data_IF_470187506486
#
_entry.id   IF_470187506486
#
_cell.length_a   1.000
_cell.length_b   1.000
_cell.length_c   1.000
_cell.angle_alpha   90.00
_cell.angle_beta   90.00
_cell.angle_gamma   90.00
#
_symmetry.space_group_name_H-M   'P 1'
#
loop_
_entity.id
_entity.type
_entity.pdbx_description
1 polymer ?
#
# COMPACT_ATOMS: atom_id res chain seq x y z
N UNK A 1 -6.33 29.41 22.08
CA UNK A 1 -5.14 30.08 21.89
C UNK A 1 -4.24 29.40 21.38
N UNK A 2 -4.23 29.82 20.22
CA UNK A 2 -2.86 29.17 19.29
C UNK A 2 -1.13 29.25 19.88
N UNK A 3 -0.80 28.41 20.37
CA UNK A 3 0.58 28.41 21.08
C UNK A 3 1.80 29.11 20.46
N UNK A 4 1.71 30.67 21.04
CA UNK A 4 3.26 31.37 20.35
C UNK A 4 4.12 30.33 19.74
N UNK A 5 4.30 30.75 18.21
CA UNK A 5 5.38 30.05 17.82
C UNK A 5 6.80 30.09 18.49
N UNK A 6 7.54 30.87 19.23
CA UNK A 6 8.28 31.08 20.41
C UNK A 6 8.41 29.84 21.35
N UNK A 7 7.06 30.28 21.99
CA UNK A 7 6.74 28.84 22.94
C UNK A 7 6.82 27.55 22.14
N UNK A 8 6.42 27.51 21.47
CA UNK A 8 6.12 26.08 20.46
C UNK A 8 7.27 25.54 20.62
N UNK A 9 8.56 26.50 19.96
CA UNK A 9 10.04 26.27 19.44
C UNK A 9 11.19 26.01 20.44
N UNK A 10 10.43 26.69 21.89
CA UNK A 10 11.17 26.66 23.32
C UNK A 10 10.80 25.05 23.86
N UNK A 11 9.08 24.95 23.57
CA UNK A 11 9.20 23.41 23.96
C UNK A 11 9.76 22.07 23.12
N UNK A 12 9.50 22.07 22.20
CA UNK A 12 10.52 21.42 20.74
C UNK A 12 11.61 21.79 21.11
N UNK A 13 12.50 22.12 21.72
CA UNK A 13 14.15 22.13 21.98
C UNK A 13 14.35 21.24 23.33
N UNK A 14 13.43 21.77 24.43
CA UNK A 14 13.23 21.01 25.06
C UNK A 14 12.59 19.44 25.25
N UNK A 15 11.91 19.18 24.28
CA UNK A 15 11.41 17.65 24.64
C UNK A 15 12.87 16.50 23.64
N UNK A 16 13.14 17.79 22.38
CA UNK A 16 14.47 17.25 21.72
C UNK A 16 15.44 16.68 22.31
N UNK A 17 15.90 17.73 23.43
CA UNK A 17 17.27 17.46 23.91
C UNK A 17 17.02 16.45 25.49
N UNK A 18 15.75 16.31 25.85
CA UNK A 18 15.14 15.35 26.92
C UNK A 18 15.10 13.94 26.18
N UNK A 19 14.48 13.42 24.62
CA UNK A 19 14.56 12.45 24.38
C UNK A 19 16.22 11.80 23.83
N UNK A 20 16.73 13.03 23.55
CA UNK A 20 18.51 12.88 23.08
C UNK A 20 19.12 12.42 24.43
N UNK A 21 19.21 12.85 25.40
CA UNK A 21 19.77 12.81 26.90
C UNK A 21 19.51 10.73 27.23
N UNK A 22 18.39 9.98 26.62
CA UNK A 22 18.20 8.61 26.72
C UNK A 22 19.15 7.32 25.46
N UNK A 23 19.71 8.74 24.68
CA UNK A 23 20.95 8.04 23.64
C UNK A 23 20.04 7.24 22.60
N UNK A 24 18.86 7.62 22.12
CA UNK A 24 18.06 6.37 21.42
C UNK A 24 19.03 6.31 20.07
N UNK A 25 18.41 5.01 18.93
CA UNK A 25 18.91 5.20 17.68
C UNK A 25 18.46 6.09 16.70
N UNK A 26 17.65 6.72 17.14
CA UNK A 26 17.18 8.01 16.73
C UNK A 26 15.53 8.73 17.43
N UNK A 27 15.52 10.05 17.30
CA UNK A 27 14.47 10.55 17.79
C UNK A 27 13.45 10.82 16.54
N UNK A 28 12.33 9.78 16.68
CA UNK A 28 11.08 10.71 15.70
C UNK A 28 10.47 11.87 16.64
N UNK A 29 9.91 12.25 15.69
CA UNK A 29 9.34 13.96 15.70
C UNK A 29 7.74 14.64 14.97
N UNK A 30 7.22 15.03 15.87
CA UNK A 30 5.94 15.79 15.06
C UNK A 30 6.13 17.10 15.39
N UNK A 31 7.37 17.91 14.10
CA UNK A 31 7.95 18.81 13.91
C UNK A 31 6.54 20.07 13.13
N UNK A 32 6.88 21.25 13.55
CA UNK A 32 5.62 22.23 13.33
C UNK A 32 4.35 21.85 12.97
N UNK A 33 3.91 22.77 11.70
CA UNK A 33 2.40 22.96 12.07
C UNK A 33 2.16 23.17 10.78
N UNK A 34 0.87 22.57 10.21
CA UNK A 34 0.33 23.36 9.22
C UNK A 34 0.08 24.61 8.78
N UNK A 35 -0.28 25.31 9.71
CA UNK A 35 -0.84 26.93 9.67
C UNK A 35 0.39 27.94 10.46
N UNK A 36 1.76 27.46 10.43
CA UNK A 36 3.30 27.98 10.32
C UNK A 36 3.76 28.35 8.83
N UNK A 37 3.96 29.46 8.67
CA UNK A 37 4.55 30.13 7.38
C UNK A 37 5.87 28.78 7.46
N UNK A 38 6.62 28.81 6.01
CA UNK A 38 7.76 28.29 5.57
C UNK A 38 9.17 28.40 6.41
N UNK A 39 9.13 29.71 6.54
CA UNK A 39 10.42 29.92 7.26
C UNK A 39 10.01 29.70 8.87
N UNK A 40 8.66 29.47 9.40
CA UNK A 40 8.76 29.32 10.69
C UNK A 40 8.98 27.72 11.12
N UNK A 41 8.43 27.04 9.70
CA UNK A 41 8.72 25.60 10.04
C UNK A 41 9.64 25.27 9.47
N UNK A 42 10.85 26.04 8.52
CA UNK A 42 12.09 25.98 8.24
C UNK A 42 12.88 26.00 9.74
N UNK A 43 12.75 26.68 10.16
CA UNK A 43 13.58 27.20 12.19
C UNK A 43 13.38 26.65 12.92
N UNK A 44 12.30 25.53 12.80
CA UNK A 44 12.09 24.35 13.84
C UNK A 44 12.86 23.26 13.08
N UNK A 45 12.87 22.66 11.93
CA UNK A 45 14.01 22.03 11.05
C UNK A 45 15.45 22.29 11.48
N UNK A 46 15.72 23.08 11.23
CA UNK A 46 16.96 23.88 11.63
C UNK A 46 17.24 23.75 12.79
N UNK A 47 16.70 24.05 14.14
CA UNK A 47 16.54 23.54 15.85
C UNK A 47 16.89 21.90 15.28
N UNK A 48 15.51 21.24 14.86
CA UNK A 48 16.25 19.52 14.74
C UNK A 48 17.68 19.50 14.71
N UNK A 49 17.65 19.87 13.53
CA UNK A 49 19.31 19.39 12.68
C UNK A 49 20.26 20.09 14.09
N UNK A 50 20.13 21.24 14.22
CA UNK A 50 21.41 21.75 14.81
C UNK A 50 21.49 20.84 16.31
N UNK A 51 20.58 20.22 17.07
CA UNK A 51 20.00 19.29 18.08
C UNK A 51 20.71 17.79 17.95
N UNK A 52 20.43 17.54 16.39
CA UNK A 52 21.25 16.36 16.38
C UNK A 52 22.44 16.41 15.80
N UNK A 53 22.88 17.33 15.51
CA UNK A 53 24.21 17.90 15.50
C UNK A 53 24.85 17.39 16.82
N UNK A 54 24.99 18.29 17.58
CA UNK A 54 24.75 18.64 19.32
C UNK A 54 24.70 17.50 19.83
N UNK A 55 24.18 16.60 20.19
CA UNK A 55 24.03 15.49 20.57
C UNK A 55 24.31 14.07 20.13
N UNK A 56 24.44 14.02 18.58
CA UNK A 56 24.77 12.97 17.89
C UNK A 56 23.80 11.85 17.67
N UNK A 57 22.69 11.76 18.16
CA UNK A 57 21.39 11.45 18.16
C UNK A 57 20.48 12.38 16.54
N UNK A 58 20.13 11.02 15.69
CA UNK A 58 19.45 11.67 14.23
C UNK A 58 17.86 12.11 14.91
N UNK A 59 17.29 12.84 14.25
CA UNK A 59 16.03 12.77 14.41
C UNK A 59 15.05 12.73 13.06
N UNK A 60 14.21 12.16 12.35
CA UNK A 60 13.62 11.82 11.68
C UNK A 60 12.18 12.53 11.50
N UNK A 61 11.56 12.78 10.73
CA UNK A 61 10.46 13.75 11.29
C UNK A 61 9.18 13.17 9.99
N UNK A 62 8.04 12.92 10.95
CA UNK A 62 6.67 12.05 10.73
C UNK A 62 6.06 13.12 9.62
N UNK A 63 5.39 12.19 8.60
CA UNK A 63 4.56 12.30 7.96
C UNK A 63 2.98 13.02 8.93
N UNK A 64 2.80 13.72 9.10
CA UNK A 64 1.81 13.62 9.54
C UNK A 64 0.72 15.35 9.48
N UNK A 65 -0.50 14.79 9.13
CA UNK A 65 -1.79 16.01 8.12
C UNK A 65 -1.87 17.17 9.18
N UNK A 66 -1.15 17.51 9.95
CA UNK A 66 -1.41 18.89 11.08
C UNK A 66 -0.08 19.17 11.44
N UNK A 67 0.58 19.12 10.45
CA UNK A 67 2.65 19.13 10.36
C UNK A 67 2.84 19.96 9.50
N UNK A 68 4.27 20.48 8.54
CA UNK A 68 4.68 20.67 7.76
C UNK A 68 4.48 19.99 6.81
N UNK A 69 4.64 18.73 6.87
CA UNK A 69 4.31 17.77 6.24
C UNK A 69 2.98 16.85 5.85
N UNK A 70 1.80 17.64 6.29
CA UNK A 70 0.14 17.54 5.83
C UNK A 70 -0.17 16.80 4.91
N UNK A 71 0.99 17.38 3.53
CA UNK A 71 -0.22 16.75 2.26
C UNK A 71 1.60 16.35 1.86
N UNK A 72 1.63 15.78 0.86
CA UNK A 72 2.51 15.76 -0.42
C UNK A 72 2.97 17.09 -1.05
N UNK A 73 2.32 17.77 -1.46
CA UNK A 73 2.57 19.40 -1.92
C UNK A 73 3.37 20.27 -1.03
N UNK A 74 3.03 19.89 0.60
CA UNK A 74 2.94 20.79 1.27
C UNK A 74 4.96 20.32 1.71
N UNK A 75 5.47 19.27 2.00
CA UNK A 75 6.60 18.50 2.18
C UNK A 75 8.17 19.22 0.81
N UNK A 76 7.28 19.47 -0.39
CA UNK A 76 8.40 19.28 -0.89
C UNK A 76 9.25 20.78 -1.15
N UNK A 77 8.92 21.58 -1.23
CA UNK A 77 9.84 23.20 -0.77
C UNK A 77 10.91 22.95 0.20
N UNK A 78 10.47 22.17 1.44
CA UNK A 78 10.91 22.25 2.50
C UNK A 78 12.33 20.99 1.82
N UNK A 79 11.93 19.47 1.27
CA UNK A 79 13.14 18.62 0.88
C UNK A 79 13.88 19.39 0.01
N UNK A 80 13.44 20.26 -1.09
CA UNK A 80 14.43 21.22 -1.85
C UNK A 80 15.17 22.36 -1.08
N UNK A 81 14.50 22.42 0.08
CA UNK A 81 15.29 23.37 1.06
C UNK A 81 16.40 23.06 2.40
N UNK A 82 16.27 21.45 2.44
CA UNK A 82 16.96 20.32 3.53
C UNK A 82 17.27 19.02 2.54
N UNK A 83 18.42 18.96 1.56
CA UNK A 83 18.29 17.51 0.93
C UNK A 83 18.97 16.77 2.08
N UNK A 84 19.06 17.00 3.32
CA UNK A 84 19.50 16.02 3.65
C UNK A 84 17.94 15.32 5.18
N UNK A 85 16.68 16.07 4.58
CA UNK A 85 15.69 15.97 5.61
C UNK A 85 14.99 14.44 5.87
N UNK A 86 15.51 13.88 7.01
CA UNK A 86 15.09 12.38 7.20
C UNK A 86 13.70 12.35 7.47
N UNK A 87 12.91 11.43 6.66
CA UNK A 87 11.34 11.42 7.28
C UNK A 87 10.85 9.92 7.66
N UNK A 88 10.10 10.19 8.79
CA UNK A 88 9.29 9.14 9.16
C UNK A 88 8.10 9.08 8.19
N UNK A 89 7.65 7.59 7.54
CA UNK A 89 6.80 7.55 7.06
C UNK A 89 5.50 6.80 7.38
N UNK A 90 4.54 7.92 8.29
CA UNK A 90 3.30 7.41 8.42
C UNK A 90 2.29 7.74 7.25
N UNK A 91 2.15 7.23 6.04
CA UNK A 91 1.43 7.37 4.79
C UNK A 91 0.03 7.51 4.90
N UNK A 92 -0.64 6.81 6.29
CA UNK A 92 -2.10 7.29 6.23
C UNK A 92 -2.47 8.11 6.47
N UNK A 93 -1.31 9.48 7.29
CA UNK A 93 -2.14 10.65 7.06
C UNK A 93 -2.12 11.22 6.04
N UNK A 94 -1.35 11.06 4.70
CA UNK A 94 -1.69 11.50 3.48
C UNK A 94 -2.77 10.69 2.95
N UNK A 95 -3.14 9.79 3.52
CA UNK A 95 -4.46 9.06 2.74
C UNK A 95 -5.68 9.67 2.91
N UNK A 96 -6.02 9.98 4.16
CA UNK A 96 -6.96 10.92 4.27
C UNK A 96 -6.99 12.30 4.26
N UNK A 97 -5.61 12.82 4.40
CA UNK A 97 -5.46 14.48 3.46
C UNK A 97 -5.57 14.78 2.21
N UNK A 98 -5.09 13.58 1.53
CA UNK A 98 -5.40 13.50 0.05
C UNK A 98 -6.84 12.83 -0.33
N UNK A 99 -7.89 12.54 0.82
CA UNK A 99 -8.98 11.47 -0.01
C UNK A 99 -8.75 10.33 -1.21
N UNK A 100 -7.65 9.95 -0.53
CA UNK A 100 -7.34 8.70 -1.74
C UNK A 100 -6.21 7.80 -1.42
N UNK A 101 -5.67 7.10 -1.52
CA UNK A 101 -4.99 5.90 -1.58
C UNK A 101 -3.42 6.53 -2.21
N UNK A 102 -3.24 7.57 -3.03
CA UNK A 102 -2.06 7.88 -3.21
C UNK A 102 -2.01 7.73 -4.83
N UNK A 103 -2.61 7.19 -5.36
CA UNK A 103 -2.66 6.54 -6.93
C UNK A 103 -2.26 6.70 -8.06
N UNK A 104 -2.35 8.81 -7.83
CA UNK A 104 -2.17 9.38 -8.91
C UNK A 104 -1.15 9.85 -8.43
N UNK A 105 -0.12 9.56 -7.57
CA UNK A 105 1.15 10.25 -7.00
C UNK A 105 2.41 9.74 -6.87
N UNK A 106 1.79 8.78 -7.42
CA UNK A 106 3.44 7.42 -7.45
C UNK A 106 4.44 7.69 -7.66
N UNK A 107 4.65 8.51 -8.85
CA UNK A 107 6.27 9.23 -9.05
C UNK A 107 6.59 9.66 -8.26
N UNK A 108 5.74 10.85 -7.43
CA UNK A 108 6.66 11.27 -6.68
C UNK A 108 6.71 10.80 -5.42
N UNK A 109 5.92 9.56 -4.82
CA UNK A 109 5.96 9.17 -3.68
C UNK A 109 7.61 8.10 -4.14
N UNK A 110 7.47 7.45 -5.46
CA UNK A 110 9.10 6.75 -5.21
C UNK A 110 10.45 7.17 -5.67
N UNK A 111 10.17 8.88 -6.34
CA UNK A 111 11.58 9.06 -6.68
C UNK A 111 11.75 9.96 -5.58
N UNK A 112 10.85 10.97 -5.19
CA UNK A 112 11.01 12.21 -4.07
C UNK A 112 10.95 11.89 -2.45
N UNK A 113 9.50 11.03 -2.27
CA UNK A 113 9.58 10.85 -0.99
C UNK A 113 10.45 9.47 -0.21
N UNK A 114 10.41 8.16 -1.01
CA UNK A 114 10.75 7.02 -0.38
C UNK A 114 12.17 7.27 -0.36
N UNK A 115 12.99 7.62 -0.70
CA UNK A 115 14.39 7.54 -0.92
C UNK A 115 15.10 8.87 0.59
N UNK A 116 13.82 9.82 1.13
CA UNK A 116 14.46 9.80 2.26
C UNK A 116 13.57 9.15 3.65
N UNK A 117 12.97 8.55 3.60
CA UNK A 117 12.57 7.67 4.05
C UNK A 117 13.37 6.69 5.15
N UNK A 118 12.96 7.05 6.48
CA UNK A 118 14.44 5.99 7.46
C UNK A 118 13.82 5.23 8.80
N UNK A 119 12.38 5.52 8.92
CA UNK A 119 11.41 4.86 9.96
C UNK A 119 10.02 4.68 9.14
N UNK A 120 9.29 3.87 9.04
CA UNK A 120 8.26 3.63 8.92
C UNK A 120 7.00 3.52 10.15
N UNK A 121 5.78 4.17 10.28
CA UNK A 121 5.05 3.57 10.81
C UNK A 121 4.18 2.98 10.22
N UNK A 122 3.78 1.71 10.62
CA UNK A 122 3.36 0.58 10.23
C UNK A 122 1.39 0.85 10.38
N UNK A 123 0.88 1.20 10.28
CA UNK A 123 -0.86 1.62 10.46
C UNK A 123 -1.36 1.67 9.24
N UNK A 124 -2.45 1.27 9.09
CA UNK A 124 -2.91 0.90 7.50
C UNK A 124 -4.13 1.97 7.88
N UNK A 125 -4.39 2.86 6.78
CA UNK A 125 -5.11 4.16 6.26
C UNK A 125 -6.05 4.00 5.09
N UNK A 126 -6.95 4.82 5.37
CA UNK A 126 -7.87 4.82 3.58
C UNK A 126 -8.04 6.40 3.63
N UNK A 127 -9.06 6.41 2.37
CA UNK A 127 -9.14 7.44 1.70
C UNK A 127 -9.94 8.55 3.05
N UNK A 128 -11.04 8.02 3.80
CA UNK A 128 -11.18 9.06 4.85
C UNK A 128 -10.84 9.07 6.20
N UNK A 129 -10.09 8.05 6.48
CA UNK A 129 -9.36 7.85 7.78
C UNK A 129 -8.12 7.60 7.81
N UNK A 130 -7.21 7.95 8.75
CA UNK A 130 -5.87 7.67 8.95
C UNK A 130 -5.56 6.02 9.53
N UNK A 131 -7.04 5.48 10.25
CA UNK A 131 -7.13 4.30 10.66
C UNK A 131 -7.82 3.53 10.39
N UNK A 132 -7.91 1.87 9.28
CA UNK A 132 -9.15 1.30 9.10
C UNK A 132 -9.24 0.57 10.52
N UNK A 133 -10.43 -0.28 10.96
CA UNK A 133 -10.93 -0.58 11.65
C UNK A 133 -10.37 -2.06 12.70
N UNK A 134 -10.17 -2.64 11.55
CA UNK A 134 -9.21 -4.00 11.21
C UNK A 134 -8.32 -3.93 9.90
N UNK A 135 -7.23 -4.03 9.59
CA UNK A 135 -6.32 -4.06 8.32
C UNK A 135 -6.96 -5.37 7.57
N UNK A 136 -7.46 -7.10 8.64
CA UNK A 136 -7.62 -8.19 8.09
C UNK A 136 -8.63 -8.28 7.61
N UNK A 137 -9.68 -6.81 7.58
CA UNK A 137 -10.73 -7.50 7.52
C UNK A 137 -11.26 -7.00 5.88
N UNK A 138 -11.69 -7.92 4.94
CA UNK A 138 -11.79 -8.20 3.50
C UNK A 138 -11.88 -6.65 2.65
N UNK A 139 -12.80 -5.41 3.53
CA UNK A 139 -13.43 -4.45 2.89
C UNK A 139 -11.81 -3.18 3.27
N UNK A 140 -11.38 -3.84 4.18
CA UNK A 140 -10.10 -2.81 3.97
C UNK A 140 -8.76 -3.14 3.58
N UNK A 141 -8.76 -4.88 2.65
CA UNK A 141 -7.90 -5.25 1.65
C UNK A 141 -7.21 -4.66 0.31
N UNK A 142 -8.11 -3.67 -0.25
CA UNK A 142 -7.21 -2.52 -0.83
C UNK A 142 -6.17 -1.41 -0.17
N UNK A 143 -6.64 -1.16 0.81
CA UNK A 143 -6.12 -0.07 1.78
C UNK A 143 -4.52 -0.96 2.53
N UNK A 144 -4.94 -1.90 2.62
CA UNK A 144 -3.87 -2.86 3.18
C UNK A 144 -2.60 -3.25 2.18
N UNK A 145 -3.04 -3.28 0.72
CA UNK A 145 -2.36 -3.86 -0.05
C UNK A 145 -1.47 -2.70 -0.70
N UNK A 146 -2.02 -1.71 -0.72
CA UNK A 146 -1.13 -0.28 -0.95
C UNK A 146 -0.21 -0.18 -0.02
N UNK A 147 -0.25 -0.34 1.05
CA UNK A 147 -0.03 0.05 2.30
C UNK A 147 1.60 -1.31 2.56
N UNK A 148 1.01 -2.20 2.29
CA UNK A 148 2.16 -3.03 2.18
C UNK A 148 3.19 -2.91 0.76
N UNK A 149 2.53 -2.55 -0.42
CA UNK A 149 3.39 -2.26 -1.57
C UNK A 149 4.21 -0.98 -1.36
N UNK A 150 3.53 0.38 -0.42
CA UNK A 150 4.79 1.40 -0.13
C UNK A 150 5.72 0.74 0.82
N UNK A 151 5.58 0.35 1.75
CA UNK A 151 6.49 -0.28 2.60
C UNK A 151 7.64 -1.47 2.04
N UNK A 152 7.20 -2.41 0.79
CA UNK A 152 8.17 -3.01 0.68
C UNK A 152 9.10 -2.26 -0.91
N UNK A 153 7.98 -1.18 -0.77
CA UNK A 153 9.37 -0.13 -1.83
C UNK A 153 10.14 0.39 -1.31
N UNK A 154 10.50 0.89 0.14
CA UNK A 154 10.88 1.92 0.84
C UNK A 154 11.58 0.96 1.12
N UNK A 155 11.42 -0.04 1.46
CA UNK A 155 13.05 -1.30 2.33
C UNK A 155 13.59 -1.63 1.30
N UNK A 156 13.34 -1.68 -0.16
CA UNK A 156 13.85 -2.16 -1.09
C UNK A 156 14.81 -0.49 -1.84
N UNK A 157 14.19 0.55 -1.49
CA UNK A 157 15.28 1.85 -1.71
C UNK A 157 16.88 1.62 -1.52
N UNK A 158 17.13 0.62 -0.11
CA UNK A 158 18.49 0.55 0.18
C UNK A 158 18.79 1.32 1.32
N UNK A 159 18.00 1.85 1.68
CA UNK A 159 18.22 2.81 2.89
C UNK A 159 17.90 1.33 3.98
N UNK A 160 19.12 1.78 5.68
CA UNK A 160 18.70 1.25 6.76
C UNK A 160 17.51 1.84 7.12
N UNK A 161 16.32 0.87 7.37
CA UNK A 161 14.98 1.34 7.39
C UNK A 161 14.59 0.48 8.66
N UNK A 162 14.00 1.42 9.89
CA UNK A 162 13.63 0.90 10.66
C UNK A 162 12.10 0.78 10.60
N UNK A 163 11.42 -0.19 11.28
CA UNK A 163 9.60 -0.17 11.06
C UNK A 163 9.17 -0.63 12.31
N UNK A 164 7.76 0.10 12.92
CA UNK A 164 7.11 0.03 14.02
C UNK A 164 5.60 -0.06 13.46
N UNK A 165 5.12 -1.19 14.18
CA UNK A 165 3.24 -1.26 14.08
C UNK A 165 2.80 0.26 14.96
N UNK A 166 1.60 0.94 14.36
CA UNK A 166 1.02 1.83 14.79
C UNK A 166 0.32 1.88 15.10
N UNK A 167 -1.09 0.92 15.48
CA UNK A 167 -2.67 0.84 15.31
C UNK A 167 -2.40 1.47 17.01
N UNK A 168 -3.33 2.90 16.80
CA UNK A 168 -2.87 3.89 17.52
C UNK A 168 -4.47 3.49 18.77
N UNK A 169 -4.51 4.31 19.72
CA UNK A 169 -5.79 4.38 20.75
C UNK A 169 -7.12 4.83 20.08
N UNK A 170 -7.72 4.78 21.18
CA UNK A 170 -9.37 6.04 20.83
C UNK A 170 -8.89 7.58 20.85
N UNK A 171 -8.96 8.12 19.86
CA UNK A 171 -9.87 8.11 19.08
C UNK A 171 -9.86 8.07 17.53
N UNK A 172 -8.23 7.25 17.07
CA UNK A 172 -7.81 6.39 15.98
C UNK A 172 -8.74 5.06 15.82
N UNK A 173 -8.74 4.94 17.21
CA UNK A 173 -9.60 3.48 16.95
C UNK A 173 -10.77 3.66 17.35
N UNK A 174 -12.02 3.42 16.26
CA UNK A 174 -13.30 3.25 16.46
C UNK A 174 -13.89 2.97 17.11
N UNK A 175 -14.56 3.41 18.09
CA UNK A 175 -15.77 3.30 19.20
C UNK A 175 -17.66 3.45 18.66
N UNK A 176 -17.79 2.46 19.45
CA UNK A 176 -19.46 2.56 19.37
C UNK A 176 -19.74 3.28 19.93
N UNK A 177 -21.15 4.07 19.52
CA UNK A 177 -21.54 5.85 19.77
C UNK A 177 -22.18 5.10 21.23
N UNK A 178 -22.25 6.19 22.05
CA UNK A 178 -23.05 6.05 23.71
C UNK A 178 -22.12 5.66 24.61
N UNK A 179 -21.25 4.15 24.47
CA UNK A 179 -20.57 3.25 25.08
C UNK A 179 -19.11 3.82 25.19
N UNK A 180 -18.49 4.56 24.08
CA UNK A 180 -17.05 4.48 24.05
C UNK A 180 -16.22 2.82 23.75
N UNK A 181 -17.04 1.62 23.40
CA UNK A 181 -16.35 0.44 23.14
C UNK A 181 -15.82 0.46 22.02
N UNK A 182 -14.35 0.05 22.26
CA UNK A 182 -13.43 -0.05 21.05
C UNK A 182 -13.96 -1.08 20.66
N UNK A 183 -13.93 -1.06 19.06
CA UNK A 183 -15.09 -1.84 17.95
C UNK A 183 -13.46 -3.17 18.20
N UNK A 184 -11.85 -2.63 17.91
CA UNK A 184 -11.52 -3.32 17.32
C UNK A 184 -10.07 -3.21 18.90
N UNK A 185 -9.28 -4.30 19.15
CA UNK A 185 -7.78 -4.23 19.99
C UNK A 185 -6.68 -3.56 19.56
N UNK A 186 -6.14 -2.77 19.80
CA UNK A 186 -5.26 -2.24 19.08
C UNK A 186 -3.87 -2.75 19.20
N UNK A 187 -3.71 -3.59 20.30
CA UNK A 187 -2.51 -3.98 21.24
C UNK A 187 -2.43 -5.42 19.78
N UNK A 188 -3.74 -6.14 19.84
CA UNK A 188 -3.67 -7.35 19.03
C UNK A 188 -3.66 -7.01 17.59
N UNK A 189 -4.31 -5.52 17.21
CA UNK A 189 -3.81 -5.40 15.53
C UNK A 189 -2.12 -4.98 15.19
N UNK A 190 -1.76 -4.50 16.38
CA UNK A 190 -0.47 -3.85 16.31
C UNK A 190 0.76 -5.37 16.45
N UNK A 191 1.09 -6.36 17.06
CA UNK A 191 1.07 -7.88 17.00
C UNK A 191 0.77 -8.68 15.76
N UNK A 192 -0.75 -8.48 15.08
CA UNK A 192 -0.83 -8.93 13.95
C UNK A 192 -0.01 -8.36 13.11
N UNK A 193 -0.12 -7.33 12.89
CA UNK A 193 0.88 -6.37 12.02
C UNK A 193 2.61 -6.85 12.37
N UNK A 194 2.88 -6.83 13.41
CA UNK A 194 4.27 -7.16 13.55
C UNK A 194 4.65 -8.54 13.06
N UNK A 195 3.53 -9.50 12.83
CA UNK A 195 3.76 -11.14 12.46
C UNK A 195 3.68 -10.86 11.05
N UNK A 196 3.01 -9.84 10.60
CA UNK A 196 2.79 -9.60 9.08
C UNK A 196 4.21 -9.28 8.22
N UNK A 197 4.81 -7.80 9.39
CA UNK A 197 5.87 -7.81 8.79
C UNK A 197 7.72 -9.02 8.84
N UNK A 198 7.32 -9.40 9.89
CA UNK A 198 8.27 -10.56 9.72
C UNK A 198 8.35 -11.84 9.04
N UNK A 199 6.92 -12.32 8.08
CA UNK A 199 7.33 -12.73 7.07
C UNK A 199 7.34 -12.06 6.10
N UNK A 200 6.91 -10.74 5.90
CA UNK A 200 7.70 -9.78 4.67
C UNK A 200 9.17 -9.76 4.11
N UNK A 201 9.70 -9.84 5.63
CA UNK A 201 11.22 -9.63 5.80
C UNK A 201 11.79 -10.83 5.49
N UNK A 202 11.05 -12.22 5.52
CA UNK A 202 11.95 -13.69 5.37
C UNK A 202 11.59 -13.89 4.14
N UNK A 203 10.57 -13.87 3.19
CA UNK A 203 9.90 -14.19 2.19
C UNK A 203 10.49 -13.05 1.25
N UNK A 204 12.06 -13.68 0.48
CA UNK A 204 12.20 -14.49 -0.57
C UNK A 204 11.40 -14.69 -2.10
N UNK A 205 11.66 -13.84 -2.65
CA UNK A 205 11.60 -13.95 -4.27
C UNK A 205 10.48 -14.40 -4.70
N UNK A 206 9.56 -14.71 -4.40
CA UNK A 206 8.37 -15.75 -4.44
C UNK A 206 6.89 -15.27 -4.55
N UNK A 207 6.41 -13.93 -3.37
CA UNK A 207 5.20 -13.25 -2.99
C UNK A 207 5.00 -11.91 -4.78
N UNK A 208 6.32 -11.57 -4.78
CA UNK A 208 6.84 -10.68 -6.17
C UNK A 208 5.95 -11.14 -7.31
N UNK A 209 5.68 -12.15 -7.78
CA UNK A 209 5.81 -12.88 -9.24
C UNK A 209 4.46 -12.72 -9.32
N UNK A 210 3.57 -13.09 -7.94
CA UNK A 210 2.01 -12.64 -8.09
C UNK A 210 1.37 -11.08 -8.10
N UNK A 211 1.79 -10.26 -6.99
CA UNK A 211 1.75 -8.74 -7.05
C UNK A 211 2.12 -8.32 -8.72
N UNK A 212 3.25 -9.11 -9.38
CA UNK A 212 3.85 -8.07 -10.55
C UNK A 212 2.57 -8.32 -11.87
N UNK A 213 2.28 -9.74 -11.55
CA UNK A 213 1.08 -10.31 -12.36
C UNK A 213 -0.14 -10.01 -12.67
N UNK A 214 -0.82 -9.52 -11.12
CA UNK A 214 -2.02 -8.63 -10.34
C UNK A 214 -1.63 -7.45 -11.46
N UNK A 215 -0.96 -6.26 -10.98
CA UNK A 215 -0.55 -5.33 -11.80
C UNK A 215 -0.73 -5.41 -13.27
N UNK A 216 0.11 -6.36 -13.67
CA UNK A 216 0.05 -6.29 -15.15
C UNK A 216 -0.89 -6.42 -15.84
N UNK A 217 -2.03 -7.60 -15.06
CA UNK A 217 -3.29 -7.45 -15.51
C UNK A 217 -4.51 -6.33 -15.37
N UNK A 218 -3.94 -5.54 -14.20
CA UNK A 218 -5.17 -4.54 -14.07
C UNK A 218 -4.79 -3.29 -15.15
N UNK A 219 -3.28 -3.10 -15.52
CA UNK A 219 -2.39 -2.07 -16.01
C UNK A 219 -3.06 -2.24 -17.68
N UNK A 220 -3.06 -3.36 -18.31
CA UNK A 220 -3.47 -4.63 -19.64
C UNK A 220 -5.42 -4.08 -19.54
N UNK A 221 -6.26 -4.33 -18.60
CA UNK A 221 -7.26 -4.03 -18.47
C UNK A 221 -7.69 -2.40 -18.72
N UNK A 222 -7.24 -1.26 -18.43
CA UNK A 222 -6.92 0.02 -17.91
C UNK A 222 -6.56 0.41 -19.45
N UNK A 223 -5.35 -0.04 -20.26
CA UNK A 223 -5.47 0.04 -21.91
C UNK A 223 -6.76 -0.25 -22.40
N UNK A 224 -7.14 -1.87 -22.31
CA UNK A 224 -8.47 -2.30 -23.21
C UNK A 224 -9.43 -0.98 -22.90
N UNK A 225 -9.82 -0.30 -21.84
CA UNK A 225 -10.85 0.17 -21.81
C UNK A 225 -10.11 1.77 -22.39
N UNK A 226 -9.43 2.23 -22.12
CA UNK A 226 -8.96 3.41 -22.96
C UNK A 226 -9.20 3.40 -24.38
N UNK A 227 -8.54 2.09 -24.77
CA UNK A 227 -8.58 1.56 -26.51
C UNK A 227 -10.39 1.87 -26.59
N UNK A 228 -10.67 1.39 -26.25
CA UNK A 228 -12.43 1.03 -26.36
C UNK A 228 -13.33 2.13 -26.81
N UNK A 229 -12.82 3.56 -25.84
CA UNK A 229 -13.37 4.50 -25.59
C UNK A 229 -13.02 5.19 -26.75
N UNK A 230 -11.36 5.30 -26.92
CA UNK A 230 -11.32 6.10 -28.46
C UNK A 230 -11.61 5.70 -29.33
N UNK A 231 -12.05 4.55 -29.59
CA UNK A 231 -12.59 3.78 -30.54
C UNK A 231 -14.71 4.31 -30.42
N UNK A 232 -15.03 4.16 -29.45
CA UNK A 232 -16.43 5.22 -29.35
C UNK A 232 -16.32 6.40 -29.71
N UNK A 233 -15.27 7.30 -29.19
CA UNK A 233 -14.90 8.91 -29.81
C UNK A 233 -14.89 8.70 -31.42
N UNK A 234 -14.33 7.94 -32.06
CA UNK A 234 -13.99 8.38 -33.41
C UNK A 234 -14.99 7.65 -34.57
N UNK A 235 -16.13 7.22 -33.79
CA UNK A 235 -17.44 6.59 -34.48
C UNK A 235 -18.35 7.37 -34.01
N UNK A 236 -18.71 8.79 -35.18
CA UNK A 236 -19.38 9.51 -35.10
C UNK A 236 -19.50 9.49 -36.70
N UNK A 237 -18.99 8.12 -37.48
CA UNK A 237 -19.63 7.75 -39.04
C UNK A 237 -19.88 6.96 -38.97
N UNK A 238 -20.85 6.20 -40.49
CA UNK A 238 -21.63 4.95 -40.68
C UNK A 238 -20.76 3.73 -40.00
N UNK A 239 -21.70 3.00 -39.26
CA UNK A 239 -20.97 1.45 -38.54
C UNK A 239 -20.71 0.83 -39.96
N UNK A 240 -19.52 0.01 -39.90
CA UNK A 240 -19.50 -1.38 -40.15
C UNK A 240 -19.10 -1.93 -39.12
N UNK A 241 -19.87 -3.13 -38.36
CA UNK A 241 -19.87 -3.84 -37.23
C UNK A 241 -18.55 -4.75 -38.12
N UNK A 242 -16.79 -4.47 -37.78
CA UNK A 242 -16.22 -5.80 -37.48
C UNK A 242 -16.28 -6.06 -36.27
N UNK A 243 -16.59 -7.55 -36.75
CA UNK A 243 -16.49 -8.60 -35.81
C UNK A 243 -15.59 -8.50 -34.89
N UNK A 244 -15.31 -9.27 -33.99
CA UNK A 244 -14.31 -9.69 -32.86
C UNK A 244 -13.05 -10.18 -33.73
N UNK A 245 -11.57 -9.65 -34.51
CA UNK A 245 -10.78 -10.22 -34.89
C UNK A 245 -10.82 -11.62 -34.45
N UNK A 246 -10.75 -12.85 -34.91
CA UNK A 246 -9.89 -14.31 -34.48
C UNK A 246 -8.65 -14.57 -33.63
N UNK A 247 -8.74 -15.38 -32.70
CA UNK A 247 -7.59 -15.71 -32.13
C UNK A 247 -6.16 -16.02 -32.67
N UNK A 248 -5.42 -15.31 -32.12
CA UNK A 248 -4.41 -15.63 -32.89
C UNK A 248 -4.14 -17.19 -33.02
N UNK A 249 -3.45 -18.27 -33.29
CA UNK A 249 -2.98 -19.59 -33.69
C UNK A 249 -2.20 -19.85 -32.03
N UNK A 250 -1.32 -18.75 -31.81
CA UNK A 250 -0.82 -18.96 -30.31
C UNK A 250 -1.63 -18.93 -29.12
N UNK A 251 -2.88 -17.77 -29.32
CA UNK A 251 -3.73 -17.81 -28.13
C UNK A 251 -4.52 -19.41 -28.00
N UNK A 252 -4.94 -19.70 -29.13
CA UNK A 252 -5.71 -20.77 -29.26
C UNK A 252 -5.39 -21.96 -29.23
N UNK A 253 -4.20 -22.31 -29.46
CA UNK A 253 -3.25 -23.38 -28.95
C UNK A 253 -2.75 -23.30 -27.55
N UNK A 254 -2.79 -22.33 -26.35
CA UNK A 254 -2.76 -21.83 -25.48
C UNK A 254 -3.77 -22.36 -24.62
N UNK A 255 -4.97 -21.94 -25.19
CA UNK A 255 -6.21 -21.71 -24.46
C UNK A 255 -6.34 -23.57 -24.43
N UNK A 256 -6.83 -23.72 -25.79
CA UNK A 256 -6.28 -25.59 -25.52
C UNK A 256 -6.11 -26.39 -24.69
N UNK A 257 -4.52 -25.83 -24.52
CA UNK A 257 -4.02 -26.47 -23.52
C UNK A 257 -3.87 -26.58 -22.46
N UNK A 258 -4.82 -25.01 -21.64
CA UNK A 258 -5.34 -24.88 -20.27
C UNK A 258 -6.26 -25.59 -19.96
N UNK A 259 -7.41 -25.76 -21.12
CA UNK A 259 -8.48 -26.39 -21.08
C UNK A 259 -8.02 -27.57 -20.32
N UNK A 260 -7.43 -28.42 -21.48
CA UNK A 260 -7.01 -29.86 -21.08
C UNK A 260 -6.29 -30.29 -19.98
N UNK A 261 -5.35 -29.13 -19.23
CA UNK A 261 -5.09 -29.20 -17.89
C UNK A 261 -5.87 -29.47 -16.58
N UNK A 262 -7.03 -27.98 -17.00
CA UNK A 262 -7.97 -28.01 -16.16
C UNK A 262 -9.15 -29.41 -15.99
N UNK A 263 -9.19 -29.42 -17.12
CA UNK A 263 -10.02 -31.01 -16.81
C UNK A 263 -9.35 -31.82 -16.21
N UNK A 264 -8.11 -32.23 -16.75
CA UNK A 264 -7.75 -33.38 -16.14
C UNK A 264 -7.14 -32.93 -14.49
N UNK A 265 -7.23 -31.87 -13.85
CA UNK A 265 -6.86 -31.46 -12.46
C UNK A 265 -8.44 -31.72 -11.98
N UNK A 266 -9.82 -31.59 -12.69
CA UNK A 266 -10.80 -31.67 -12.32
C UNK A 266 -11.28 -32.81 -11.79
N UNK A 267 -11.16 -33.92 -12.52
CA UNK A 267 -11.11 -35.03 -13.09
C UNK A 267 -10.07 -35.68 -12.16
N UNK A 268 -9.17 -35.77 -11.59
CA UNK A 268 -8.08 -35.57 -10.57
C UNK A 268 -8.47 -35.82 -9.26
N UNK A 269 -9.26 -34.32 -8.90
CA UNK A 269 -10.18 -33.95 -7.82
C UNK A 269 -11.74 -34.82 -7.53
N UNK A 270 -12.27 -35.35 -8.32
CA UNK A 270 -13.68 -35.91 -8.50
C UNK A 270 -13.26 -36.85 -8.08
N UNK A 271 -11.80 -37.72 -8.55
CA UNK A 271 -11.43 -39.08 -7.99
C UNK A 271 -11.30 -39.22 -6.82
N UNK A 272 -10.42 -38.25 -6.22
CA UNK A 272 -9.57 -38.34 -5.10
C UNK A 272 -10.89 -37.36 -4.37
N UNK A 273 -12.00 -37.14 -4.80
CA UNK A 273 -13.43 -36.86 -3.46
C UNK A 273 -13.97 -38.09 -3.43
N UNK A 274 -13.98 -39.08 -4.02
CA UNK A 274 -14.74 -40.24 -3.99
C UNK A 274 -16.28 -40.37 -4.53
N UNK A 275 -16.34 -39.45 -5.00
CA UNK A 275 -17.52 -38.90 -5.92
C UNK A 275 -17.73 -39.49 -7.09
N UNK A 276 -16.86 -39.85 -7.74
CA UNK A 276 -16.69 -40.53 -9.13
C UNK A 276 -15.63 -41.57 -9.00
N UNK A 277 -16.03 -43.15 -9.08
CA UNK A 277 -14.99 -43.67 -9.62
C UNK A 277 -14.51 -44.21 -10.82
N UNK A 278 -13.24 -44.44 -11.04
CA UNK A 278 -12.38 -44.97 -12.21
C UNK A 278 -13.08 -45.56 -12.75
N UNK A 279 -13.78 -46.48 -13.07
CA UNK A 279 -14.83 -47.39 -13.45
C UNK A 279 -16.21 -46.49 -14.12
N UNK A 280 -16.62 -45.51 -13.68
CA UNK A 280 -17.74 -44.62 -14.34
C UNK A 280 -16.91 -43.64 -15.04
N UNK A 281 -15.70 -43.47 -15.08
CA UNK A 281 -14.84 -42.47 -15.88
C UNK A 281 -14.77 -42.94 -17.06
N UNK A 282 -14.56 -44.44 -17.28
CA UNK A 282 -14.27 -45.51 -18.19
C UNK A 282 -15.00 -45.61 -19.28
N UNK A 283 -16.84 -45.70 -18.32
CA UNK A 283 -18.07 -46.03 -18.90
C UNK A 283 -18.26 -44.91 -19.42
N UNK A 284 -17.80 -43.20 -19.45
CA UNK A 284 -18.64 -42.35 -19.86
C UNK A 284 -17.58 -41.65 -21.04
N UNK A 285 -16.45 -42.19 -21.08
CA UNK A 285 -15.39 -42.27 -22.19
C UNK A 285 -15.84 -43.07 -23.52
N UNK A 286 -16.17 -44.66 -22.62
CA UNK A 286 -16.98 -45.27 -23.41
C UNK A 286 -18.40 -44.87 -24.54
N UNK A 287 -18.80 -44.36 -23.98
CA UNK A 287 -20.28 -43.85 -24.48
C UNK A 287 -19.76 -42.18 -25.04
N UNK A 288 -19.20 -41.93 -25.29
CA UNK A 288 -18.57 -40.57 -25.83
C UNK A 288 -18.28 -41.38 -26.96
N UNK A 289 -17.16 -41.96 -26.98
CA UNK A 289 -16.73 -42.73 -28.26
C UNK A 289 -17.63 -43.16 -29.31
N UNK A 290 -18.68 -44.16 -28.80
CA UNK A 290 -19.67 -44.58 -29.50
C UNK A 290 -20.63 -43.66 -29.85
N UNK A 291 -20.60 -42.06 -29.93
CA UNK A 291 -21.33 -41.21 -30.04
C UNK A 291 -20.98 -40.62 -31.22
N UNK A 292 -19.44 -40.39 -31.19
CA UNK A 292 -18.88 -39.67 -32.24
C UNK A 292 -18.66 -40.47 -33.14
N UNK A 293 -18.28 -41.97 -33.42
CA UNK A 293 -18.51 -43.31 -34.48
C UNK A 293 -20.01 -43.12 -35.13
N UNK A 294 -21.01 -42.56 -34.81
CA UNK A 294 -21.89 -42.42 -35.56
C UNK A 294 -22.60 -41.05 -35.86
N UNK A 295 -21.28 -40.09 -36.13
CA UNK A 295 -21.41 -39.15 -36.63
C UNK A 295 -20.55 -38.48 -37.67
N UNK A 296 -19.97 -39.80 -37.83
CA UNK A 296 -19.04 -39.60 -39.50
C UNK A 296 -19.59 -40.88 -40.54
#
# INVERSE_FOLDING_TARGET
MVPNFHEHKAALEVYLRNAAAASPLFINTHTGKDFYSFEQNSQLLELSEQIAQDTGVRIVHEIHRSRFSGHPMLVLPYLDSFPDLELNADLSHWCVACESLLDDQSELLQNVIFPRVRHIHARVGHAEGPQVTDFRAPEHADAYAAHLSWWDTIVKAGNTTTITPEFGPAPYTTTLPYTNQIVSDPWHLNVAMLNVLHTMTKHDSSVQRFNVKKVKLHRKKRTEMKNQKKVFVNAKGDKKTVGKPPASKKKVRRDTKRAKNNAKYEQDRLVASGLVTKEDIEKLQAASNEADDIAE
#
